data_IF_178426697751
#
_entry.id   IF_178426697751
#
_cell.length_a   1.000
_cell.length_b   1.000
_cell.length_c   1.000
_cell.angle_alpha   90.00
_cell.angle_beta   90.00
_cell.angle_gamma   90.00
#
_symmetry.space_group_name_H-M   'P 1'
#
loop_
_entity.id
_entity.type
_entity.pdbx_description
1 polymer ?
#
# COMPACT_ATOMS: atom_id res chain seq x y z
N UNK A 1 -9.31 -2.06 29.68
CA UNK A 1 -8.67 -2.51 28.99
C UNK A 1 -8.93 -3.77 27.76
N UNK A 2 -10.00 -3.92 27.87
CA UNK A 2 -11.02 -5.35 26.64
C UNK A 2 -11.67 -4.34 25.53
N UNK A 3 -11.97 -3.29 25.40
CA UNK A 3 -12.87 -2.54 25.01
C UNK A 3 -12.22 -1.96 23.23
N UNK A 4 -10.84 -1.71 23.46
CA UNK A 4 -9.91 -1.06 22.69
C UNK A 4 -9.47 -2.50 21.37
N UNK A 5 -9.24 -3.26 21.86
CA UNK A 5 -8.91 -4.56 21.20
C UNK A 5 -10.08 -5.22 19.98
N UNK A 6 -11.72 -5.36 20.79
CA UNK A 6 -12.72 -5.29 20.12
C UNK A 6 -13.03 -4.43 19.27
N UNK A 7 -12.88 -3.31 19.64
CA UNK A 7 -13.24 -1.81 18.38
C UNK A 7 -11.95 -2.39 17.38
N UNK A 8 -10.89 -2.49 17.33
CA UNK A 8 -10.00 -2.34 16.44
C UNK A 8 -10.39 -3.67 16.01
N UNK A 9 -10.73 -5.01 16.25
CA UNK A 9 -10.68 -6.19 15.58
C UNK A 9 -12.13 -5.70 14.69
N UNK A 10 -13.05 -5.14 14.95
CA UNK A 10 -14.50 -4.80 14.35
C UNK A 10 -14.11 -3.91 13.14
N UNK A 11 -13.32 -2.98 13.54
CA UNK A 11 -12.96 -2.26 12.47
C UNK A 11 -12.01 -2.71 11.78
N UNK A 12 -11.06 -3.31 11.98
CA UNK A 12 -9.99 -4.75 10.80
C UNK A 12 -11.00 -5.52 10.14
N UNK A 13 -12.09 -5.97 10.93
CA UNK A 13 -13.18 -7.17 10.35
C UNK A 13 -13.76 -6.14 9.32
N UNK A 14 -14.64 -4.50 9.62
CA UNK A 14 -15.09 -3.92 8.77
C UNK A 14 -14.64 -3.47 7.43
N UNK A 15 -13.47 -3.23 7.61
CA UNK A 15 -12.37 -2.88 6.40
C UNK A 15 -11.88 -4.03 5.89
N UNK A 16 -12.00 -5.12 6.07
CA UNK A 16 -11.20 -6.41 5.18
C UNK A 16 -12.49 -6.58 4.86
N UNK A 17 -14.17 -6.81 5.36
CA UNK A 17 -15.08 -6.79 4.68
C UNK A 17 -15.64 -6.50 3.39
N UNK A 18 -15.44 -4.83 3.70
CA UNK A 18 -15.77 -3.69 2.28
C UNK A 18 -14.71 -4.04 1.20
N UNK A 19 -13.64 -4.39 1.54
CA UNK A 19 -12.57 -4.68 0.51
C UNK A 19 -12.86 -5.66 -0.08
N UNK A 20 -13.42 -6.96 0.89
CA UNK A 20 -14.11 -8.26 0.56
C UNK A 20 -14.86 -8.19 -1.25
N UNK A 21 -15.85 -6.93 0.32
CA UNK A 21 -17.35 -6.81 -1.07
C UNK A 21 -16.92 -6.29 -1.98
N UNK A 22 -16.09 -5.18 -2.44
CA UNK A 22 -15.70 -4.38 -3.66
C UNK A 22 -15.17 -5.15 -4.71
N UNK A 23 -14.23 -6.44 -4.25
CA UNK A 23 -13.54 -7.76 -4.86
C UNK A 23 -15.28 -8.37 -5.45
N UNK A 24 -15.86 -8.67 -4.97
CA UNK A 24 -17.00 -9.89 -4.85
C UNK A 24 -17.81 -9.19 -5.62
N UNK A 25 -17.87 -7.58 -6.02
CA UNK A 25 -19.35 -6.42 -6.42
C UNK A 25 -18.35 -6.88 -8.18
N UNK A 26 -16.98 -6.54 -7.99
CA UNK A 26 -16.17 -6.39 -9.67
C UNK A 26 -16.51 -7.54 -10.18
N UNK A 27 -16.22 -8.93 -9.10
CA UNK A 27 -15.97 -10.38 -9.76
C UNK A 27 -17.70 -10.59 -10.27
N UNK A 28 -18.58 -10.44 -9.46
CA UNK A 28 -19.70 -10.21 -9.86
C UNK A 28 -20.01 -10.30 -11.30
N UNK A 29 -19.83 -8.81 -11.25
CA UNK A 29 -20.29 -7.80 -12.40
C UNK A 29 -19.49 -8.75 -13.65
N UNK A 30 -18.06 -8.98 -13.57
CA UNK A 30 -17.45 -9.25 -14.44
C UNK A 30 -17.86 -10.84 -14.82
N UNK A 31 -18.82 -11.83 -14.25
CA UNK A 31 -19.39 -13.18 -14.14
C UNK A 31 -20.56 -12.84 -14.95
N UNK A 32 -21.41 -11.69 -14.53
CA UNK A 32 -22.43 -11.11 -14.89
C UNK A 32 -22.50 -10.68 -16.52
N UNK A 33 -21.24 -10.12 -17.11
CA UNK A 33 -20.81 -9.84 -18.06
C UNK A 33 -20.23 -10.88 -19.25
N UNK A 34 -19.79 -11.86 -18.67
CA UNK A 34 -19.25 -13.20 -19.47
C UNK A 34 -20.38 -14.49 -19.50
N UNK A 35 -21.07 -14.01 -18.57
CA UNK A 35 -22.71 -15.39 -18.80
C UNK A 35 -24.01 -14.73 -19.48
N UNK A 36 -23.82 -13.35 -19.83
CA UNK A 36 -24.48 -12.01 -20.81
C UNK A 36 -24.66 -12.58 -22.38
N UNK A 37 -24.93 -14.14 -22.80
CA UNK A 37 -25.27 -14.39 -24.25
C UNK A 37 -26.56 -15.26 -23.65
N UNK A 38 -27.39 -14.57 -23.07
CA UNK A 38 -29.08 -15.49 -23.18
C UNK A 38 -30.04 -14.31 -22.76
N UNK A 39 -31.29 -14.42 -23.66
CA UNK A 39 -31.99 -12.88 -23.90
C UNK A 39 -32.78 -12.66 -22.32
N UNK A 40 -32.68 -10.91 -22.18
CA UNK A 40 -33.47 -10.89 -21.15
C UNK A 40 -33.11 -9.69 -20.52
N UNK A 41 -33.12 -8.30 -21.17
CA UNK A 41 -32.19 -7.18 -20.87
C UNK A 41 -34.09 -6.70 -19.83
N UNK A 42 -34.37 -5.79 -18.82
CA UNK A 42 -35.40 -5.34 -18.22
C UNK A 42 -35.54 -4.26 -18.70
N UNK A 43 -36.67 -3.71 -19.02
CA UNK A 43 -37.42 -2.86 -19.50
C UNK A 43 -37.15 -1.07 -19.51
N UNK A 44 -35.89 -0.65 -18.70
CA UNK A 44 -35.36 0.52 -18.39
C UNK A 44 -34.84 1.12 -19.43
N UNK A 45 -34.19 0.08 -20.32
CA UNK A 45 -33.60 0.47 -21.35
C UNK A 45 -33.65 0.94 -23.10
N UNK A 46 -34.99 0.44 -23.14
CA UNK A 46 -35.58 0.84 -24.04
C UNK A 46 -35.42 2.21 -24.16
N UNK A 47 -35.94 3.37 -22.94
CA UNK A 47 -36.17 4.30 -23.85
C UNK A 47 -35.06 5.48 -23.98
N UNK A 48 -33.68 4.85 -23.94
CA UNK A 48 -32.43 5.64 -23.96
C UNK A 48 -32.29 5.78 -26.02
N UNK A 49 -32.85 4.47 -25.95
CA UNK A 49 -32.36 3.71 -27.35
C UNK A 49 -33.11 4.24 -28.46
N UNK A 50 -34.26 4.65 -28.32
CA UNK A 50 -35.44 5.28 -28.86
C UNK A 50 -34.70 6.86 -29.24
N UNK A 51 -34.75 7.51 -28.09
CA UNK A 51 -34.30 8.39 -28.24
C UNK A 51 -33.09 9.32 -28.85
N UNK A 52 -32.02 8.60 -29.11
CA UNK A 52 -30.54 8.47 -29.79
C UNK A 52 -30.09 7.99 -30.76
N UNK A 53 -31.62 6.95 -31.80
CA UNK A 53 -31.48 6.89 -33.07
C UNK A 53 -32.40 7.05 -33.94
N UNK A 54 -32.59 8.56 -34.35
CA UNK A 54 -33.66 9.14 -35.32
C UNK A 54 -33.84 7.58 -36.32
N UNK A 55 -34.45 6.82 -36.96
CA UNK A 55 -34.50 6.54 -38.62
C UNK A 55 -34.71 7.32 -39.57
N UNK A 56 -33.56 7.89 -39.57
CA UNK A 56 -33.54 8.19 -41.07
C UNK A 56 -32.21 7.52 -41.88
N UNK A 57 -33.12 7.01 -43.56
CA UNK A 57 -32.31 6.26 -44.34
C UNK A 57 -32.77 5.03 -44.36
N UNK A 58 -34.18 4.39 -44.06
CA UNK A 58 -34.73 3.02 -44.47
C UNK A 58 -34.71 3.10 -46.13
N UNK A 59 -34.04 2.72 -46.91
CA UNK A 59 -34.06 2.39 -48.24
C UNK A 59 -34.52 0.64 -48.14
N UNK A 60 -35.57 0.31 -48.65
CA UNK A 60 -36.66 -0.91 -49.00
C UNK A 60 -35.88 -1.76 -50.28
N UNK A 61 -35.27 -2.64 -49.84
CA UNK A 61 -34.99 -3.83 -51.31
C UNK A 61 -33.64 -4.12 -50.46
N UNK A 62 -34.29 -5.53 -49.31
CA UNK A 62 -33.44 -6.57 -48.76
C UNK A 62 -34.44 -7.34 -47.86
N UNK A 63 -36.15 -7.39 -47.69
CA UNK A 63 -36.59 -8.53 -46.76
C UNK A 63 -37.45 -9.83 -47.89
N UNK A 64 -36.52 -10.01 -48.14
CA UNK A 64 -37.14 -11.29 -49.08
C UNK A 64 -37.24 -12.71 -47.72
N UNK A 65 -38.79 -12.95 -47.42
CA UNK A 65 -39.38 -13.68 -46.37
C UNK A 65 -38.98 -15.02 -46.48
N UNK A 66 -37.66 -15.77 -46.32
CA UNK A 66 -37.63 -17.27 -46.50
C UNK A 66 -38.40 -18.11 -45.32
N UNK A 67 -39.30 -18.95 -45.57
CA UNK A 67 -39.91 -19.95 -44.44
C UNK A 67 -38.99 -21.20 -44.79
N UNK A 68 -38.60 -21.38 -43.77
CA UNK A 68 -37.51 -22.80 -43.47
C UNK A 68 -38.24 -23.65 -42.64
N UNK A 69 -38.42 -24.65 -42.96
CA UNK A 69 -39.67 -26.01 -42.62
C UNK A 69 -38.91 -26.35 -41.27
N UNK A 70 -39.58 -26.98 -40.02
CA UNK A 70 -38.88 -27.59 -39.51
C UNK A 70 -38.90 -29.14 -39.59
N UNK A 71 -37.57 -29.18 -39.67
CA UNK A 71 -36.89 -30.71 -39.85
C UNK A 71 -35.91 -30.27 -39.14
N UNK A 72 -36.44 -31.60 -38.17
CA UNK A 72 -35.21 -32.21 -36.77
C UNK A 72 -33.80 -31.84 -36.96
N UNK A 73 -33.04 -30.81 -36.50
CA UNK A 73 -31.70 -30.98 -36.03
C UNK A 73 -31.74 -31.57 -34.55
N UNK A 74 -30.89 -32.78 -34.43
CA UNK A 74 -30.90 -33.25 -32.79
C UNK A 74 -29.51 -32.60 -32.46
N UNK A 75 -30.13 -31.59 -31.56
CA UNK A 75 -29.25 -31.08 -30.15
C UNK A 75 -27.85 -32.19 -30.09
N UNK A 76 -26.99 -32.02 -30.59
CA UNK A 76 -26.04 -32.62 -29.87
C UNK A 76 -24.98 -32.07 -28.98
N UNK A 77 -25.56 -32.62 -27.76
CA UNK A 77 -25.25 -32.37 -26.03
C UNK A 77 -23.92 -31.21 -25.77
N UNK A 78 -24.32 -30.16 -25.62
CA UNK A 78 -22.89 -29.39 -24.84
C UNK A 78 -22.91 -29.28 -23.48
N UNK A 79 -22.97 -30.43 -23.23
CA UNK A 79 -22.60 -30.56 -21.44
C UNK A 79 -21.59 -31.12 -20.96
N UNK A 80 -20.38 -31.18 -21.94
CA UNK A 80 -18.89 -31.23 -21.14
C UNK A 80 -18.27 -29.99 -21.74
N UNK A 81 -18.49 -29.03 -22.05
CA UNK A 81 -17.57 -27.43 -22.23
C UNK A 81 -18.03 -26.93 -20.83
N UNK A 82 -19.04 -26.77 -20.13
CA UNK A 82 -19.17 -26.22 -19.27
C UNK A 82 -18.52 -26.59 -17.64
N UNK A 83 -18.45 -27.59 -17.48
CA UNK A 83 -17.32 -28.33 -16.01
C UNK A 83 -16.51 -27.80 -15.88
N UNK A 84 -15.37 -27.49 -17.75
CA UNK A 84 -13.76 -27.55 -17.33
C UNK A 84 -14.26 -25.88 -17.42
N UNK A 85 -14.90 -25.39 -17.55
CA UNK A 85 -14.93 -23.68 -17.73
C UNK A 85 -15.20 -23.14 -16.46
N UNK A 86 -16.40 -23.46 -15.66
CA UNK A 86 -16.83 -23.39 -14.25
C UNK A 86 -15.92 -23.83 -13.43
N UNK A 87 -15.21 -25.00 -13.33
CA UNK A 87 -13.81 -25.49 -12.39
C UNK A 87 -12.43 -24.30 -12.68
N UNK A 88 -11.96 -23.80 -13.82
CA UNK A 88 -10.98 -23.20 -14.30
C UNK A 88 -11.38 -21.73 -13.79
N UNK A 89 -12.72 -20.85 -13.77
CA UNK A 89 -13.20 -19.63 -13.04
C UNK A 89 -12.82 -20.17 -11.52
N UNK A 90 -13.61 -21.12 -10.72
CA UNK A 90 -13.56 -21.29 -9.42
C UNK A 90 -12.12 -21.09 -9.04
N UNK A 91 -11.73 -22.10 -9.82
CA UNK A 91 -9.99 -21.80 -9.07
C UNK A 91 -8.74 -20.90 -9.69
N UNK A 92 -9.67 -19.99 -10.67
CA UNK A 92 -8.94 -18.62 -10.97
C UNK A 92 -9.21 -17.33 -9.67
N UNK A 93 -10.66 -17.51 -9.20
CA UNK A 93 -11.04 -17.04 -8.40
C UNK A 93 -10.84 -17.38 -6.72
N UNK A 94 -10.01 -18.58 -6.33
CA UNK A 94 -9.60 -18.73 -5.50
C UNK A 94 -8.03 -18.78 -5.33
N UNK A 95 -7.53 -18.93 -6.25
CA UNK A 95 -5.81 -18.19 -6.29
C UNK A 95 -5.88 -16.58 -6.24
N UNK A 96 -6.88 -15.81 -6.87
CA UNK A 96 -7.31 -14.31 -6.62
C UNK A 96 -7.28 -14.22 -4.87
N UNK A 97 -8.27 -14.74 -4.10
CA UNK A 97 -8.76 -15.22 -2.98
C UNK A 97 -7.46 -15.26 -1.70
N UNK A 98 -6.75 -15.95 -2.44
CA UNK A 98 -5.36 -16.33 -1.60
C UNK A 98 -4.38 -15.91 -2.02
N UNK A 99 -3.90 -14.74 -2.79
CA UNK A 99 -3.06 -14.21 -3.08
C UNK A 99 -2.65 -13.54 -1.64
N UNK A 100 -0.82 -13.28 -1.80
CA UNK A 100 -0.84 -13.25 -0.52
C UNK A 100 -0.29 -11.98 -0.27
N UNK A 101 -1.43 -11.18 0.64
CA UNK A 101 -1.17 -10.00 1.43
C UNK A 101 0.56 -9.46 1.88
N UNK A 102 1.59 -9.88 0.80
CA UNK A 102 2.67 -9.99 1.58
C UNK A 102 3.41 -8.49 0.80
N UNK A 103 2.76 -7.23 0.47
CA UNK A 103 3.53 -6.11 0.56
C UNK A 103 4.25 -5.41 1.37
N UNK A 104 2.91 -5.09 2.10
CA UNK A 104 3.49 -4.09 3.24
C UNK A 104 3.84 -4.19 4.97
N UNK A 105 4.15 -5.63 4.62
CA UNK A 105 4.99 -5.55 5.79
C UNK A 105 6.38 -6.25 5.17
N UNK A 106 6.48 -6.28 4.06
CA UNK A 106 8.12 -6.09 3.65
C UNK A 106 8.69 -4.43 3.37
N UNK A 107 7.87 -4.06 2.81
CA UNK A 107 7.76 -2.74 2.90
C UNK A 107 8.34 -1.65 4.01
N UNK A 108 7.74 -2.47 5.44
CA UNK A 108 7.94 -1.79 6.46
C UNK A 108 8.97 -2.00 7.16
N UNK A 109 9.47 -3.53 7.11
CA UNK A 109 10.83 -4.22 6.82
C UNK A 109 12.07 -3.14 6.83
N UNK A 110 12.10 -2.79 5.27
CA UNK A 110 12.71 -2.00 4.57
C UNK A 110 13.27 -0.59 5.03
N UNK A 111 11.81 0.21 5.71
CA UNK A 111 11.98 0.94 5.71
C UNK A 111 12.67 1.61 7.53
N UNK A 112 12.06 0.28 8.48
CA UNK A 112 12.91 0.23 9.73
C UNK A 112 14.41 -0.18 9.57
N UNK A 113 14.55 -0.81 8.59
CA UNK A 113 16.29 -1.32 8.08
C UNK A 113 16.65 0.18 8.16
N UNK A 114 15.97 0.80 7.00
CA UNK A 114 16.84 1.85 6.82
C UNK A 114 17.06 2.71 8.30
N UNK A 115 15.69 3.21 8.50
CA UNK A 115 16.00 3.83 10.06
C UNK A 115 17.17 3.58 10.51
N UNK A 116 16.79 2.69 11.02
CA UNK A 116 17.96 1.57 12.00
C UNK A 116 19.63 2.16 11.40
N UNK A 117 19.51 2.19 10.16
CA UNK A 117 21.05 1.99 9.67
C UNK A 117 21.01 3.65 10.06
N UNK A 118 20.10 4.36 9.71
CA UNK A 118 20.52 6.09 9.39
C UNK A 118 20.38 6.77 11.07
N UNK A 119 20.06 6.32 11.77
CA UNK A 119 19.13 6.85 12.68
C UNK A 119 19.78 6.13 14.22
N UNK A 120 20.22 4.70 14.36
CA UNK A 120 20.48 4.27 15.51
C UNK A 120 21.73 3.77 15.41
N UNK A 121 22.35 3.99 17.01
CA UNK A 121 23.61 3.85 17.33
C UNK A 121 23.86 3.87 19.57
N UNK A 122 24.22 2.39 19.38
CA UNK A 122 24.68 2.63 20.91
C UNK A 122 26.39 3.55 21.44
N UNK A 123 27.42 3.76 20.36
CA UNK A 123 28.39 4.48 20.94
C UNK A 123 28.33 5.28 19.98
N UNK A 124 27.94 6.10 18.90
CA UNK A 124 28.18 6.98 18.16
C UNK A 124 28.42 8.61 19.23
N UNK A 125 29.44 9.37 18.21
CA UNK A 125 30.17 10.59 19.28
C UNK A 125 30.26 12.07 18.37
N UNK A 126 30.54 12.87 18.44
CA UNK A 126 30.72 14.53 17.76
C UNK A 126 31.81 14.41 16.33
N UNK A 127 32.74 13.07 16.64
CA UNK A 127 33.98 13.42 16.51
C UNK A 127 33.93 12.15 15.00
N UNK A 128 32.71 11.29 15.28
CA UNK A 128 32.86 10.35 14.33
C UNK A 128 31.63 10.74 13.04
N UNK A 129 31.35 12.32 13.22
CA UNK A 129 30.60 12.29 12.36
C UNK A 129 30.82 12.10 10.50
N UNK A 130 32.23 12.70 9.85
CA UNK A 130 32.46 12.12 8.46
C UNK A 130 32.60 10.82 8.65
N UNK A 131 33.92 10.49 9.44
CA UNK A 131 33.80 8.92 9.25
C UNK A 131 32.75 7.79 9.17
N UNK A 132 31.31 8.26 10.02
CA UNK A 132 30.43 7.17 10.14
C UNK A 132 29.47 7.44 8.78
N UNK A 133 29.77 8.95 8.34
CA UNK A 133 28.22 9.39 7.49
C UNK A 133 28.90 8.51 6.44
N UNK A 134 30.71 8.34 6.01
CA UNK A 134 31.37 7.73 4.98
C UNK A 134 31.21 6.38 4.76
N UNK A 135 31.07 5.76 5.84
CA UNK A 135 31.30 4.18 5.95
C UNK A 135 29.70 3.44 5.54
N UNK A 136 28.81 4.62 6.01
CA UNK A 136 27.24 4.17 5.48
C UNK A 136 27.00 4.84 4.55
N UNK A 137 27.90 5.17 3.87
CA UNK A 137 27.05 6.00 2.32
C UNK A 137 26.14 6.79 2.57
N UNK A 138 25.74 7.52 3.96
CA UNK A 138 24.46 8.21 3.59
C UNK A 138 24.48 9.24 2.43
N UNK A 139 23.41 8.89 1.85
CA UNK A 139 22.53 10.07 0.78
C UNK A 139 21.47 10.42 1.37
N UNK A 140 21.15 12.10 0.99
CA UNK A 140 19.70 12.66 0.55
C UNK A 140 18.91 12.23 -0.55
N UNK A 141 17.92 12.50 -0.72
CA UNK A 141 17.25 12.55 -1.91
C UNK A 141 17.51 12.40 -2.83
N UNK A 142 18.67 13.63 -3.41
CA UNK A 142 18.86 13.60 -4.61
C UNK A 142 20.44 13.02 -5.29
N UNK A 143 20.72 12.18 -3.85
CA UNK A 143 21.94 11.12 -4.16
C UNK A 143 23.14 11.99 -3.67
N UNK A 144 23.42 13.23 -3.11
CA UNK A 144 24.40 13.97 -2.50
C UNK A 144 24.45 13.09 -1.02
N UNK A 145 25.47 14.06 -0.47
CA UNK A 145 25.93 13.61 0.83
C UNK A 145 24.72 14.22 1.50
N UNK A 146 24.42 13.27 2.74
CA UNK A 146 23.07 13.89 3.46
C UNK A 146 23.23 14.93 4.10
N UNK A 147 22.28 15.88 4.22
CA UNK A 147 22.94 17.43 4.82
C UNK A 147 22.58 17.20 6.23
N UNK A 148 21.79 16.86 7.11
CA UNK A 148 21.69 16.80 8.60
C UNK A 148 21.09 15.45 8.42
N UNK A 149 22.15 14.52 9.35
CA UNK A 149 22.25 13.15 10.15
C UNK A 149 21.78 13.54 11.96
N UNK A 150 20.66 12.63 12.22
CA UNK A 150 20.94 12.25 13.80
C UNK A 150 20.94 11.26 13.89
N UNK A 151 22.03 11.12 15.14
CA UNK A 151 21.85 9.52 15.27
C UNK A 151 21.45 9.48 17.04
N UNK A 152 19.97 8.69 17.39
CA UNK A 152 20.23 8.32 18.64
C UNK A 152 20.80 7.61 19.28
N UNK A 153 21.41 8.08 20.19
CA UNK A 153 21.72 6.86 21.15
C UNK A 153 21.09 5.76 22.45
N UNK A 154 21.02 4.95 21.63
CA UNK A 154 20.63 4.11 22.47
C UNK A 154 20.04 2.69 22.06
N UNK A 155 19.60 1.65 22.84
CA UNK A 155 19.23 0.34 21.66
C UNK A 155 18.26 0.87 21.13
N UNK A 156 17.77 -0.20 20.02
CA UNK A 156 17.19 -0.41 19.15
C UNK A 156 15.44 -0.44 19.83
N UNK A 157 15.19 -1.43 20.40
CA UNK A 157 14.08 -1.45 21.37
C UNK A 157 13.53 -0.25 22.26
N UNK A 158 14.57 0.27 22.38
CA UNK A 158 13.99 1.45 23.55
C UNK A 158 13.71 2.54 22.65
N UNK A 159 14.02 2.67 21.10
CA UNK A 159 13.67 3.34 20.06
C UNK A 159 12.16 3.29 19.43
N UNK A 160 12.06 1.27 19.72
CA UNK A 160 10.87 0.99 19.33
C UNK A 160 9.69 1.32 19.92
N UNK A 161 10.02 1.58 21.33
CA UNK A 161 9.07 1.35 22.59
C UNK A 161 8.41 2.89 22.79
N UNK A 162 9.07 4.13 22.12
CA UNK A 162 8.58 5.22 21.66
C UNK A 162 6.92 5.11 20.60
N UNK A 163 7.31 4.39 19.59
CA UNK A 163 5.98 3.73 18.74
C UNK A 163 4.54 3.29 19.54
N UNK A 164 4.59 2.75 20.40
CA UNK A 164 3.74 2.13 21.73
C UNK A 164 3.48 3.54 22.60
N UNK A 165 4.42 4.10 23.30
CA UNK A 165 3.78 4.78 24.65
C UNK A 165 4.58 6.47 24.40
N UNK A 166 4.72 6.40 23.23
CA UNK A 166 5.17 8.57 22.98
C UNK A 166 3.67 9.19 22.88
N UNK A 167 4.13 10.30 22.42
CA UNK A 167 2.82 11.05 22.02
C UNK A 167 2.90 11.28 20.84
N UNK A 168 1.25 11.14 20.38
CA UNK A 168 1.05 11.86 19.14
C UNK A 168 0.94 12.99 18.37
N UNK A 169 1.88 13.35 17.52
CA UNK A 169 2.37 14.80 16.99
C UNK A 169 1.79 14.93 15.85
N UNK A 170 1.26 14.69 15.03
CA UNK A 170 0.44 14.56 13.73
C UNK A 170 0.91 13.54 12.56
N UNK A 171 -0.25 13.24 11.89
CA UNK A 171 -0.36 12.12 11.06
C UNK A 171 0.70 10.62 12.23
N UNK A 172 0.94 10.16 11.02
CA UNK A 172 1.92 8.44 12.10
C UNK A 172 3.42 9.52 12.69
N UNK A 173 3.50 10.84 13.30
CA UNK A 173 4.76 11.08 14.15
C UNK A 173 4.46 10.96 15.73
N UNK A 174 5.33 10.27 16.09
CA UNK A 174 5.12 9.70 17.70
C UNK A 174 6.28 10.60 18.40
N UNK A 175 6.40 11.70 19.32
CA UNK A 175 6.99 12.17 20.15
C UNK A 175 7.15 11.07 21.23
N UNK A 176 8.24 11.19 21.75
CA UNK A 176 9.13 10.40 22.95
C UNK A 176 8.62 10.61 24.06
N UNK A 177 8.38 9.95 24.91
CA UNK A 177 7.92 10.64 26.79
C UNK A 177 8.97 10.99 27.17
N UNK A 178 10.48 10.23 26.85
CA UNK A 178 11.88 11.14 27.44
C UNK A 178 12.19 10.92 26.62
N UNK A 179 13.78 12.32 27.54
CA UNK A 179 14.34 12.62 26.12
C UNK A 179 15.42 11.18 26.08
N UNK A 180 16.22 11.71 25.01
CA UNK A 180 17.72 10.72 24.27
C UNK A 180 18.81 11.60 24.17
N UNK A 181 19.39 10.98 24.40
CA UNK A 181 20.91 11.57 23.71
C UNK A 181 21.12 11.53 22.00
N UNK A 182 21.15 12.62 21.65
CA UNK A 182 20.97 12.29 19.54
C UNK A 182 22.16 13.39 19.76
N UNK A 183 23.19 12.26 18.49
CA UNK A 183 24.25 13.08 17.79
C UNK A 183 24.22 13.55 16.67
N UNK A 184 23.65 15.08 16.37
CA UNK A 184 23.61 15.43 15.20
C UNK A 184 24.92 15.64 14.03
N UNK A 185 24.99 15.09 13.10
CA UNK A 185 25.59 15.48 12.08
C UNK A 185 25.52 16.42 11.10
N UNK A 186 25.72 17.41 10.78
CA UNK A 186 25.61 18.86 9.85
C UNK A 186 26.86 18.73 8.82
N UNK A 187 26.04 18.57 7.44
CA UNK A 187 27.43 18.54 6.14
C UNK A 187 28.14 20.01 6.37
N UNK A 188 29.50 20.04 5.95
CA UNK A 188 30.19 21.55 6.18
C UNK A 188 30.48 21.76 4.89
N UNK A 189 31.11 20.63 4.28
CA UNK A 189 31.60 20.61 2.84
C UNK A 189 31.45 19.07 1.91
N UNK A 190 31.77 19.22 0.67
CA UNK A 190 31.92 18.16 -0.16
C UNK A 190 30.15 17.75 -0.20
N UNK A 191 30.59 17.36 -1.66
CA UNK A 191 28.94 17.00 -1.95
C UNK A 191 28.60 15.67 -1.99
N UNK A 192 29.36 14.69 -2.78
CA UNK A 192 29.99 13.61 -2.78
C UNK A 192 30.97 12.83 -1.66
N UNK A 193 30.34 11.53 -1.64
CA UNK A 193 31.10 10.53 -0.84
C UNK A 193 32.36 10.20 -1.65
N UNK A 194 33.56 10.14 -0.91
CA UNK A 194 33.85 9.76 -0.09
C UNK A 194 34.28 11.62 0.60
N UNK A 195 34.01 12.57 -0.14
CA UNK A 195 34.38 13.72 0.72
C UNK A 195 33.72 14.61 1.27
N UNK A 196 33.00 14.08 1.95
CA UNK A 196 32.21 14.71 2.96
C UNK A 196 32.30 14.49 4.09
N UNK A 197 32.33 16.42 4.54
CA UNK A 197 32.87 16.42 6.04
C UNK A 197 31.58 16.91 6.78
N UNK A 198 31.72 16.68 7.86
CA UNK A 198 30.41 16.80 8.96
C UNK A 198 30.67 17.66 10.16
N UNK A 199 29.86 18.20 11.11
CA UNK A 199 30.16 18.99 12.02
C UNK A 199 29.33 18.23 13.30
N UNK A 200 29.85 17.57 13.80
CA UNK A 200 29.03 16.82 14.68
C UNK A 200 28.46 18.12 16.39
N UNK A 201 27.53 17.56 16.58
CA UNK A 201 26.89 17.69 17.95
C UNK A 201 25.76 17.53 18.83
N UNK A 202 26.40 17.49 20.36
CA UNK A 202 25.66 16.59 20.94
C UNK A 202 24.45 17.28 21.84
N UNK A 203 23.08 16.68 21.70
CA UNK A 203 22.31 17.39 22.87
C UNK A 203 21.15 16.18 23.33
N UNK A 204 20.39 16.62 24.55
CA UNK A 204 19.76 15.64 24.97
C UNK A 204 18.14 16.18 24.53
N UNK A 205 17.25 15.40 23.60
CA UNK A 205 16.48 15.79 22.90
C UNK A 205 15.15 15.25 23.42
N UNK A 206 13.86 15.35 22.85
CA UNK A 206 12.84 14.60 22.75
C UNK A 206 12.61 14.14 21.60
N UNK A 207 12.69 12.95 20.61
CA UNK A 207 12.70 12.58 19.56
C UNK A 207 11.42 12.83 18.64
N UNK A 208 11.21 13.10 17.43
CA UNK A 208 9.88 12.79 16.91
C UNK A 208 10.08 11.99 15.48
N UNK A 209 9.70 10.70 15.74
CA UNK A 209 9.41 9.33 14.52
C UNK A 209 8.29 9.12 13.98
N UNK A 210 8.59 9.04 12.84
CA UNK A 210 7.29 8.65 12.30
C UNK A 210 7.15 6.74 12.62
N UNK A 211 6.02 6.00 13.01
CA UNK A 211 5.80 4.95 12.93
C UNK A 211 5.01 4.24 11.61
N UNK A 212 5.13 2.81 11.05
CA UNK A 212 4.13 2.05 11.25
C UNK A 212 3.81 0.83 11.94
N UNK A 213 3.11 0.78 11.84
CA UNK A 213 2.08 -0.93 12.98
C UNK A 213 4.01 -1.44 13.79
N UNK A 214 3.95 -0.29 14.99
CA UNK A 214 4.88 -0.08 15.93
C UNK A 214 6.40 -0.53 15.70
N UNK A 215 6.54 0.06 14.36
CA UNK A 215 8.27 -0.04 13.80
C UNK A 215 8.33 1.40 13.51
N UNK A 216 9.58 2.05 14.05
CA UNK A 216 10.23 3.61 13.55
C UNK A 216 10.83 3.53 12.33
N UNK A 217 9.56 4.09 11.28
CA UNK A 217 10.18 4.07 9.65
C UNK A 217 10.58 5.14 9.00
N UNK A 218 10.55 6.55 10.35
CA UNK A 218 11.68 7.77 9.52
C UNK A 218 11.75 8.97 10.89
N UNK A 219 12.77 9.44 11.14
CA UNK A 219 12.96 10.72 11.81
C UNK A 219 12.21 11.66 11.28
N UNK A 220 11.54 12.11 11.84
CA UNK A 220 10.79 13.68 11.24
C UNK A 220 11.65 15.08 11.88
N UNK A 221 12.03 14.73 13.25
CA UNK A 221 12.84 15.85 13.59
C UNK A 221 13.21 15.77 15.46
N UNK A 222 13.35 16.44 16.08
CA UNK A 222 13.38 16.62 17.31
C UNK A 222 13.47 17.53 18.28
N UNK A 223 13.05 18.32 19.65
CA UNK A 223 13.08 19.20 20.66
C UNK A 223 14.03 19.37 21.67
N UNK A 224 14.51 20.14 21.83
CA UNK A 224 15.19 20.33 22.99
C UNK A 224 14.86 20.07 24.07
N UNK A 225 15.29 19.21 24.99
CA UNK A 225 15.11 19.20 26.34
C UNK A 225 15.62 19.77 27.08
N UNK A 226 14.49 20.54 27.77
CA UNK A 226 14.64 21.74 28.96
C UNK A 226 15.73 21.82 30.21
#
# INVERSE_FOLDING_TARGET
MTDNLNQFLHTFILQRGMMRLQMVGVVLLLVLCVAGSVQGAPDAYRHFLTQHFTKTSMNDKACTRTYIKPGSVQLQSTERTMKLQLAGVVLLLVLCVAGPVQGQSAYDWRRYDHFKKQHVSTDMNVNRCTNRMTELQLKDSDGECKRVNSFIIADVNQIKAVCRSGTHVGGNVVRSGQPFQVISCRRQSGDQHPNCQYRGRSGTRYIDIACNQGLPVHYDGDIQAA
#
